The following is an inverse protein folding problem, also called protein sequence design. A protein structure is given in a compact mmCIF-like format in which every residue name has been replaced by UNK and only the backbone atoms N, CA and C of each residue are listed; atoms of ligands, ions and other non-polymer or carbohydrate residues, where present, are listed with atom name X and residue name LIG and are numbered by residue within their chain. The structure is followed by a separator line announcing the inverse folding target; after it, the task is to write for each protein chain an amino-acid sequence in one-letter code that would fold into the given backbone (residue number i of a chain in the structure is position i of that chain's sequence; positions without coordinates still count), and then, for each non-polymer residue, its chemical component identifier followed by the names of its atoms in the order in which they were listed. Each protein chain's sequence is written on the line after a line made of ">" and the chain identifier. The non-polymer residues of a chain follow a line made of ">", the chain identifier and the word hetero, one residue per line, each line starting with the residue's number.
data_IF_614497579991
#
_entry.id   IF_614497579991
#
_cell.length_a   1.000
_cell.length_b   1.000
_cell.length_c   1.000
_cell.angle_alpha   90.00
_cell.angle_beta   90.00
_cell.angle_gamma   90.00
#
_symmetry.space_group_name_H-M   'P 1'
#
loop_
_entity.id
_entity.type
_entity.pdbx_description
1 polymer ?
#
# COMPACT_ATOMS: atom_id res chain seq x y z
N UNK A 1 -0.45 13.00 -5.28
CA UNK A 1 0.00 11.30 -5.67
C UNK A 1 -1.33 10.66 -5.94
N UNK A 2 -2.54 11.33 -4.72
CA UNK A 2 -3.86 10.72 -4.58
C UNK A 2 -4.54 10.55 -5.91
N UNK A 3 -4.04 11.57 -6.95
CA UNK A 3 -4.77 11.31 -8.49
C UNK A 3 -4.71 10.17 -9.51
N UNK A 4 -2.85 9.82 -9.05
CA UNK A 4 -2.45 9.18 -9.52
C UNK A 4 -3.20 7.41 -8.98
N UNK A 5 -2.96 7.08 -7.63
CA UNK A 5 -3.74 6.30 -7.16
C UNK A 5 -5.02 6.23 -7.23
N UNK A 6 -5.97 7.02 -7.21
CA UNK A 6 -7.09 7.15 -7.50
C UNK A 6 -7.55 6.79 -8.82
N UNK A 7 -7.00 6.98 -9.89
CA UNK A 7 -6.97 6.25 -11.19
C UNK A 7 -7.21 4.77 -11.11
N UNK A 8 -6.73 4.35 -10.61
CA UNK A 8 -6.85 2.43 -10.08
C UNK A 8 -7.66 2.00 -9.29
N UNK A 9 -7.44 3.05 -7.88
CA UNK A 9 -8.39 2.75 -6.67
C UNK A 9 -9.78 3.63 -6.26
N UNK A 10 -10.42 3.28 -7.26
CA UNK A 10 -11.99 4.39 -7.49
C UNK A 10 -12.72 3.88 -5.64
N UNK A 11 -13.48 5.00 -5.41
CA UNK A 11 -14.33 4.95 -4.32
C UNK A 11 -13.18 4.58 -3.13
N UNK A 12 -12.40 4.78 -2.67
CA UNK A 12 -11.54 4.72 -1.56
C UNK A 12 -10.91 5.89 -1.14
N UNK A 13 -11.10 6.91 -1.08
CA UNK A 13 -10.58 8.68 -0.94
C UNK A 13 -9.62 8.60 0.76
N UNK A 14 -10.32 8.10 1.36
CA UNK A 14 -9.60 7.89 2.80
C UNK A 14 -8.22 7.01 3.01
N UNK A 15 -8.78 5.92 2.33
CA UNK A 15 -7.10 5.33 2.41
C UNK A 15 -5.98 5.52 1.04
N UNK A 16 -6.64 5.85 0.37
CA UNK A 16 -5.89 6.66 -1.04
C UNK A 16 -4.76 7.92 -0.39
N UNK A 17 -5.90 8.70 0.55
CA UNK A 17 -5.33 9.98 1.29
C UNK A 17 -3.99 9.61 1.83
N UNK A 18 -4.83 8.43 3.22
CA UNK A 18 -3.65 8.08 3.97
C UNK A 18 -2.42 7.34 3.18
N UNK A 19 -2.24 6.85 2.56
CA UNK A 19 -1.08 5.98 1.98
C UNK A 19 -0.12 7.17 0.94
N UNK A 20 -0.57 8.20 0.09
CA UNK A 20 -0.07 9.53 -0.27
C UNK A 20 0.39 10.09 0.76
N UNK A 21 0.33 10.45 2.23
CA UNK A 21 0.75 10.89 3.01
C UNK A 21 1.86 10.55 3.09
N UNK A 22 1.91 9.43 3.83
CA UNK A 22 2.87 8.48 3.86
C UNK A 22 4.18 8.21 3.66
N UNK A 23 3.66 8.47 1.49
CA UNK A 23 5.21 8.63 0.55
C UNK A 23 5.26 9.75 0.96
N UNK A 24 4.41 10.58 0.61
CA UNK A 24 5.08 12.37 0.87
C UNK A 24 5.90 12.80 2.10
N UNK A 25 5.65 12.08 3.31
CA UNK A 25 6.84 12.33 4.55
C UNK A 25 7.83 11.44 4.39
N UNK A 26 8.19 10.04 3.50
CA UNK A 26 9.20 9.88 2.95
C UNK A 26 10.19 10.32 2.74
N UNK A 27 9.43 10.80 0.82
CA UNK A 27 10.57 11.67 0.19
C UNK A 27 10.84 12.73 0.70
N UNK A 28 10.06 13.36 1.65
CA UNK A 28 10.88 14.60 2.50
C UNK A 28 11.53 14.90 3.64
N UNK A 29 12.14 12.89 3.56
CA UNK A 29 12.87 12.80 4.83
C UNK A 29 12.86 13.33 6.27
N UNK A 30 11.68 13.26 6.32
CA UNK A 30 11.06 13.84 7.67
C UNK A 30 10.45 12.58 8.52
N UNK A 31 10.44 11.00 8.17
CA UNK A 31 10.28 10.02 8.46
C UNK A 31 11.72 9.23 8.84
N UNK A 32 11.81 8.86 10.35
CA UNK A 32 12.85 7.76 11.03
C UNK A 32 12.99 6.95 10.27
N UNK A 33 14.49 7.08 9.88
CA UNK A 33 15.42 6.05 8.98
C UNK A 33 15.10 4.72 9.59
N UNK A 34 15.15 4.36 10.87
CA UNK A 34 15.16 3.43 11.73
C UNK A 34 13.68 2.34 11.87
N UNK A 35 13.08 3.05 10.53
CA UNK A 35 11.42 2.59 11.11
C UNK A 35 10.99 2.27 9.66
N UNK A 36 10.39 1.45 9.35
CA UNK A 36 9.36 1.30 7.73
C UNK A 36 8.60 2.42 7.80
N UNK A 37 8.56 2.88 5.93
CA UNK A 37 8.21 3.87 5.52
C UNK A 37 6.51 3.91 6.37
N UNK A 38 6.33 2.96 6.03
CA UNK A 38 4.77 3.43 6.83
C UNK A 38 4.10 1.54 6.80
N UNK A 39 3.29 1.98 8.15
CA UNK A 39 2.59 0.16 7.85
C UNK A 39 0.92 0.50 7.84
N UNK A 40 0.79 -0.64 7.21
CA UNK A 40 -1.03 -0.38 7.11
C UNK A 40 -1.54 -1.76 7.41
N UNK A 41 -2.78 -1.07 8.07
CA UNK A 41 -3.62 -2.87 7.63
C UNK A 41 -4.82 -2.27 6.93
N UNK A 42 -5.36 -2.66 6.22
CA UNK A 42 -6.03 -2.49 5.36
C UNK A 42 -7.66 -3.44 5.57
N UNK A 43 -8.74 -2.68 6.04
CA UNK A 43 -9.63 -3.91 6.65
C UNK A 43 -11.31 -3.25 6.03
N UNK A 44 -11.37 -5.07 5.53
CA UNK A 44 -12.95 -4.92 4.79
C UNK A 44 -13.46 -5.60 4.11
N UNK A 45 -14.58 -5.96 3.38
CA UNK A 45 -15.15 -6.68 2.60
C UNK A 45 -14.16 -7.37 1.33
N UNK A 46 -14.18 -8.65 0.75
CA UNK A 46 -13.55 -9.05 0.04
C UNK A 46 -13.95 -8.07 -1.58
N UNK A 47 -13.26 -8.03 -2.65
CA UNK A 47 -12.99 -7.36 -3.42
C UNK A 47 -12.85 -5.91 -3.44
N UNK A 48 -13.39 -4.74 -2.29
CA UNK A 48 -12.98 -3.87 -1.84
C UNK A 48 -11.95 -3.20 -2.73
N UNK A 49 -10.73 -3.89 -3.19
CA UNK A 49 -9.88 -2.96 -3.76
C UNK A 49 -7.92 -2.85 -2.29
N UNK A 50 -8.30 -3.95 -1.55
CA UNK A 50 -7.16 -4.03 -0.76
C UNK A 50 -5.64 -4.28 -1.88
N UNK A 51 -5.68 -5.50 -2.22
CA UNK A 51 -4.49 -6.13 -3.06
C UNK A 51 -4.10 -4.87 -4.17
N UNK A 52 -5.44 -4.23 -4.85
CA UNK A 52 -4.86 -3.36 -5.91
C UNK A 52 -4.52 -2.02 -5.08
N UNK A 53 -4.88 -1.85 -3.76
CA UNK A 53 -4.23 -0.28 -3.63
C UNK A 53 -2.39 -0.98 -3.27
N UNK A 54 -2.80 -1.68 -2.48
CA UNK A 54 -0.87 -2.29 -2.57
C UNK A 54 -0.02 -2.55 -3.87
N UNK A 55 -0.76 -3.06 -5.01
CA UNK A 55 0.24 -3.46 -6.06
C UNK A 55 0.13 -1.71 -6.87
N UNK A 56 -0.70 -0.64 -6.59
CA UNK A 56 -0.69 0.41 -7.42
C UNK A 56 0.14 1.34 -6.26
N UNK A 57 0.56 1.01 -5.52
CA UNK A 57 1.17 1.53 -4.21
C UNK A 57 2.71 1.37 -4.97
N UNK A 58 3.24 -0.25 -5.25
CA UNK A 58 4.13 -0.58 -5.57
C UNK A 58 4.27 -0.32 -7.21
N UNK A 59 3.60 -0.01 -8.17
CA UNK A 59 3.42 0.73 -9.33
C UNK A 59 4.41 2.26 -9.45
N UNK A 60 3.85 3.08 -8.43
CA UNK A 60 3.91 3.91 -8.05
C UNK A 60 5.02 4.82 -7.69
N UNK A 61 5.64 4.06 -6.74
CA UNK A 61 6.99 3.83 -5.59
C UNK A 61 7.97 3.75 -6.59
N UNK A 62 8.49 2.23 -7.33
CA UNK A 62 8.98 1.55 -8.02
C UNK A 62 9.01 1.31 -9.64
N UNK A 63 7.77 2.50 -10.13
CA UNK A 63 7.43 1.90 -11.48
C UNK A 63 7.14 0.87 -11.95
N UNK A 64 6.99 -0.07 -11.15
CA UNK A 64 6.77 -1.29 -11.40
C UNK A 64 5.67 -1.94 -10.20
N UNK A 65 4.46 -2.37 -10.84
CA UNK A 65 3.29 -3.07 -10.11
C UNK A 65 4.26 -4.74 -9.11
N UNK A 66 5.00 -5.41 -10.02
CA UNK A 66 5.53 -6.82 -9.99
C UNK A 66 6.53 -6.27 -8.58
N UNK A 67 7.00 -5.52 -8.43
CA UNK A 67 8.23 -4.52 -6.96
C UNK A 67 7.16 -4.75 -5.85
N UNK A 68 7.07 -6.02 -5.71
CA UNK A 68 6.04 -6.02 -4.05
C UNK A 68 6.63 -7.16 -4.03
N UNK A 69 7.34 -7.77 -2.46
CA UNK A 69 6.75 -9.50 -2.02
C UNK A 69 6.11 -9.33 -1.40
N UNK A 70 4.93 -10.49 -1.53
CA UNK A 70 3.95 -11.08 -1.39
C UNK A 70 4.05 -12.35 -0.73
N UNK A 71 3.75 -12.42 0.31
CA UNK A 71 3.55 -13.31 1.69
C UNK A 71 1.81 -14.15 1.44
N UNK A 72 1.36 -14.91 0.89
CA UNK A 72 0.21 -15.39 1.18
C UNK A 72 -0.09 -16.07 2.87
N UNK A 73 -0.68 -15.38 3.15
CA UNK A 73 -0.70 -15.73 5.25
C UNK A 73 -1.65 -17.13 5.18
N UNK A 74 -2.08 -17.73 3.98
CA UNK A 74 -3.19 -18.95 3.98
C UNK A 74 -2.41 -20.16 4.18
N UNK A 75 -0.57 -19.74 3.88
CA UNK A 75 -0.15 -20.74 3.41
C UNK A 75 0.68 -21.11 4.66
N UNK A 76 0.76 -20.36 6.13
CA UNK A 76 0.92 -20.34 7.08
C UNK A 76 -0.14 -20.39 8.10
N UNK A 77 -0.96 -20.84 7.70
CA UNK A 77 -2.52 -21.39 8.98
C UNK A 77 -1.92 -22.86 9.65
N UNK A 78 -1.21 -23.65 9.16
CA UNK A 78 -0.88 -24.70 9.91
C UNK A 78 0.21 -24.60 10.89
N UNK A 79 0.15 -25.27 11.96
CA UNK A 79 1.34 -25.21 13.37
C UNK A 79 2.14 -26.73 12.76
N UNK A 80 2.68 -26.35 12.32
CA UNK A 80 4.22 -27.55 11.51
C UNK A 80 4.73 -27.58 13.22
#
# INVERSE_FOLDING_TARGET
>A
LEKLIARKVIGQPEAVKAVANAIRLNRSGLSNQNRPIASFLLVGPSGTGKTLLAKTVAGVMFNDESAMIRIDASEYSEKH
#
